data_IF_580590525903
#
_entry.id   IF_580590525903
#
_cell.length_a   1.000
_cell.length_b   1.000
_cell.length_c   1.000
_cell.angle_alpha   90.00
_cell.angle_beta   90.00
_cell.angle_gamma   90.00
#
_symmetry.space_group_name_H-M   'P 1'
#
loop_
_entity.id
_entity.type
_entity.pdbx_description
1 polymer ?
#
# COMPACT_ATOMS: atom_id res chain seq x y z
N UNK A 1 20.03 -25.46 17.04
CA UNK A 1 19.17 -25.38 18.11
C UNK A 1 17.99 -26.23 17.84
N UNK A 2 18.18 -27.56 19.22
CA UNK A 2 17.33 -28.59 19.25
C UNK A 2 15.62 -28.32 18.94
N UNK A 3 15.29 -29.16 18.30
CA UNK A 3 13.74 -29.17 17.70
C UNK A 3 13.07 -29.31 19.26
N UNK A 4 12.16 -28.21 19.40
CA UNK A 4 11.11 -28.59 20.83
C UNK A 4 9.81 -28.97 20.37
N UNK A 5 9.01 -29.72 21.29
CA UNK A 5 7.81 -30.35 20.79
C UNK A 5 6.98 -29.71 22.06
N UNK A 6 6.12 -28.85 21.93
CA UNK A 6 4.35 -28.78 22.83
C UNK A 6 3.63 -29.61 22.91
N UNK A 7 3.12 -30.79 23.96
CA UNK A 7 2.22 -31.17 24.08
C UNK A 7 0.98 -30.80 24.95
N UNK A 8 -0.42 -30.85 24.72
CA UNK A 8 -1.01 -30.46 25.79
C UNK A 8 -2.43 -31.66 25.57
N UNK A 9 -2.37 -32.49 26.49
CA UNK A 9 -2.90 -34.04 26.01
C UNK A 9 -2.71 -34.63 24.74
N UNK A 10 -4.28 -34.25 23.92
CA UNK A 10 -3.61 -35.08 22.28
C UNK A 10 -3.23 -34.20 21.45
N UNK A 11 -3.14 -32.84 22.02
CA UNK A 11 -2.50 -31.92 20.81
C UNK A 11 -0.83 -32.10 20.85
N UNK A 12 -0.21 -32.08 19.83
CA UNK A 12 0.88 -31.96 19.78
C UNK A 12 1.42 -30.50 18.75
N UNK A 13 2.25 -29.72 19.16
CA UNK A 13 2.60 -28.80 18.12
C UNK A 13 4.22 -28.54 18.40
N UNK A 14 4.82 -28.15 17.23
CA UNK A 14 6.10 -27.63 16.87
C UNK A 14 6.12 -26.41 17.11
N UNK A 15 6.34 -25.88 18.32
CA UNK A 15 6.72 -24.65 19.11
C UNK A 15 7.59 -24.44 19.74
N UNK A 16 8.43 -23.24 20.25
CA UNK A 16 9.79 -22.74 20.65
C UNK A 16 9.05 -22.13 22.08
N UNK A 17 8.15 -21.96 22.09
CA UNK A 17 7.64 -21.29 23.24
C UNK A 17 8.47 -19.89 23.50
N UNK A 18 7.91 -19.48 25.03
CA UNK A 18 7.27 -19.98 26.25
C UNK A 18 6.00 -20.06 25.70
N UNK A 19 5.09 -21.29 26.85
CA UNK A 19 3.77 -21.63 27.28
C UNK A 19 3.32 -20.78 28.24
N UNK A 20 2.24 -20.65 28.65
CA UNK A 20 1.35 -20.47 29.86
C UNK A 20 1.53 -22.13 30.60
N UNK A 21 1.82 -21.74 32.16
CA UNK A 21 2.24 -23.43 32.64
C UNK A 21 0.70 -23.88 33.08
N UNK A 22 -0.34 -23.11 32.63
CA UNK A 22 -2.00 -23.64 32.73
C UNK A 22 -2.73 -22.74 31.66
N UNK A 23 -3.55 -23.44 31.13
CA UNK A 23 -4.82 -23.48 30.37
C UNK A 23 -5.93 -22.41 30.86
N UNK A 24 -6.15 -22.78 32.24
CA UNK A 24 -6.84 -22.09 32.80
C UNK A 24 -7.36 -20.64 33.29
N UNK A 25 -5.82 -20.41 32.82
CA UNK A 25 -5.40 -18.88 32.95
C UNK A 25 -6.09 -18.00 31.26
N UNK A 26 -6.10 -18.73 30.47
CA UNK A 26 -6.39 -17.94 29.41
C UNK A 26 -8.06 -18.05 29.67
N UNK A 27 -8.29 -17.26 30.23
CA UNK A 27 -10.28 -16.73 30.29
C UNK A 27 -10.52 -15.61 29.31
N UNK A 28 -9.59 -14.37 28.99
CA UNK A 28 -10.11 -13.77 28.19
C UNK A 28 -9.50 -13.51 26.53
N UNK A 29 -10.17 -14.03 25.88
CA UNK A 29 -9.80 -14.15 24.69
C UNK A 29 -11.02 -14.44 23.64
N UNK A 30 -10.89 -13.91 22.52
CA UNK A 30 -11.73 -13.82 21.45
C UNK A 30 -11.59 -14.19 19.71
N UNK A 31 -11.75 -14.76 19.33
CA UNK A 31 -11.82 -15.04 17.58
C UNK A 31 -11.88 -13.64 16.81
N UNK A 32 -10.93 -12.83 16.02
CA UNK A 32 -11.73 -11.87 15.83
C UNK A 32 -12.14 -11.32 13.88
N UNK A 33 -11.24 -13.05 13.50
CA UNK A 33 -11.93 -12.81 11.72
C UNK A 33 -11.46 -14.26 10.75
N UNK A 34 -11.60 -14.43 9.89
CA UNK A 34 -11.31 -15.59 9.10
C UNK A 34 -10.77 -15.17 7.81
N UNK A 35 -9.64 -15.16 7.60
CA UNK A 35 -8.82 -14.69 5.74
C UNK A 35 -8.03 -16.26 5.29
N UNK A 36 -8.02 -15.82 3.98
CA UNK A 36 -7.38 -16.83 3.26
C UNK A 36 -5.58 -15.91 3.38
N UNK A 37 -4.60 -17.56 3.00
CA UNK A 37 -3.52 -16.56 3.50
C UNK A 37 -2.76 -17.84 2.58
N UNK A 38 -1.64 -17.50 1.91
CA UNK A 38 -0.74 -18.41 0.86
C UNK A 38 0.45 -18.75 1.46
N UNK A 39 1.02 -19.77 1.64
CA UNK A 39 2.73 -20.21 2.20
C UNK A 39 3.58 -19.13 1.49
N UNK A 40 4.32 -18.89 2.09
CA UNK A 40 4.93 -17.70 2.09
C UNK A 40 4.87 -16.71 1.36
N UNK A 41 3.46 -16.06 1.42
CA UNK A 41 3.04 -15.23 0.59
C UNK A 41 2.60 -15.74 -1.09
N UNK A 42 3.06 -16.80 -1.78
CA UNK A 42 3.19 -17.63 -3.18
C UNK A 42 2.05 -17.83 -3.55
N UNK A 43 1.29 -17.26 -4.28
CA UNK A 43 0.29 -17.81 -5.03
C UNK A 43 -0.16 -19.18 -5.70
N UNK A 44 1.09 -19.77 -5.85
CA UNK A 44 1.08 -21.08 -6.39
C UNK A 44 0.83 -21.84 -5.43
N UNK A 45 1.41 -21.90 -3.98
CA UNK A 45 1.05 -23.05 -3.45
C UNK A 45 -0.53 -23.12 -2.56
N UNK A 46 -0.76 -23.81 -2.02
CA UNK A 46 -2.56 -24.29 -1.59
C UNK A 46 -3.08 -23.25 -0.63
N UNK A 47 -4.10 -22.41 -0.95
CA UNK A 47 -4.75 -21.31 -0.03
C UNK A 47 -5.05 -22.36 1.29
N UNK A 48 -4.44 -21.90 2.22
CA UNK A 48 -4.76 -22.12 3.73
C UNK A 48 -5.67 -20.85 4.67
N UNK A 49 -6.32 -21.51 5.16
CA UNK A 49 -7.49 -20.75 5.84
C UNK A 49 -6.74 -20.10 7.69
N UNK A 50 -6.62 -19.12 7.53
CA UNK A 50 -6.15 -17.99 8.54
C UNK A 50 -7.19 -17.81 9.21
N UNK A 51 -7.34 -18.24 11.04
CA UNK A 51 -8.08 -17.41 12.40
C UNK A 51 -7.59 -16.93 12.69
N UNK A 52 -8.00 -15.55 12.67
CA UNK A 52 -7.55 -14.66 14.49
C UNK A 52 -7.72 -14.47 15.20
N UNK A 53 -7.26 -14.49 16.18
CA UNK A 53 -7.77 -14.17 17.35
C UNK A 53 -6.83 -13.19 18.24
N UNK A 54 -7.43 -12.73 19.35
CA UNK A 54 -6.73 -11.83 20.31
C UNK A 54 -6.98 -12.73 22.08
N UNK A 55 -6.32 -12.25 22.63
CA UNK A 55 -6.00 -12.79 24.30
C UNK A 55 -5.47 -11.66 24.87
N UNK A 56 -6.00 -11.31 25.97
CA UNK A 56 -5.73 -10.45 27.10
C UNK A 56 -5.58 -10.92 28.74
N UNK A 57 -4.61 -10.65 29.92
CA UNK A 57 -4.61 -11.14 31.27
C UNK A 57 -6.32 -10.85 31.55
N UNK A 58 -7.02 -9.83 31.17
CA UNK A 58 -8.39 -9.29 31.84
C UNK A 58 -9.51 -9.63 30.94
N UNK A 59 -10.84 -10.19 31.13
CA UNK A 59 -11.95 -9.61 30.06
C UNK A 59 -12.17 -8.03 30.50
N UNK A 60 -11.55 -7.25 31.24
CA UNK A 60 -11.78 -5.92 31.50
C UNK A 60 -11.16 -5.21 29.97
N UNK A 61 -9.81 -5.34 29.84
CA UNK A 61 -9.03 -4.97 29.05
C UNK A 61 -9.08 -5.45 27.42
N UNK A 62 -9.72 -6.85 27.55
CA UNK A 62 -10.27 -7.39 26.13
C UNK A 62 -11.56 -6.52 25.79
N UNK A 63 -12.35 -5.89 26.49
CA UNK A 63 -13.75 -5.38 26.52
C UNK A 63 -13.10 -4.49 26.03
N UNK A 64 -12.28 -3.33 26.28
CA UNK A 64 -11.73 -1.98 26.21
C UNK A 64 -10.94 -2.24 24.93
N UNK A 65 -10.39 -3.35 24.17
CA UNK A 65 -9.77 -3.53 23.21
C UNK A 65 -10.93 -3.66 21.86
N UNK A 66 -11.86 -4.26 22.21
CA UNK A 66 -13.30 -4.46 21.69
C UNK A 66 -13.87 -3.33 21.19
N UNK A 67 -14.06 -2.31 22.05
CA UNK A 67 -14.71 -0.96 21.62
C UNK A 67 -13.61 -0.42 20.61
N UNK A 68 -11.97 -0.42 20.94
CA UNK A 68 -11.62 0.66 20.22
C UNK A 68 -11.27 -0.35 18.89
N UNK A 69 -11.36 -1.23 18.61
CA UNK A 69 -11.74 -2.19 16.93
C UNK A 69 -12.75 -1.64 16.68
N UNK A 70 -14.18 -1.71 17.00
CA UNK A 70 -15.53 -1.45 17.05
C UNK A 70 -15.24 0.71 16.56
N UNK A 71 -14.93 1.01 17.03
CA UNK A 71 -14.34 2.65 16.39
C UNK A 71 -13.61 3.10 15.61
N UNK A 72 -12.66 2.06 15.53
CA UNK A 72 -11.76 1.88 14.26
C UNK A 72 -12.33 1.32 12.91
N UNK A 73 -13.39 0.66 12.97
CA UNK A 73 -14.25 -0.02 12.02
C UNK A 73 -15.02 1.25 11.61
N UNK A 74 -15.85 2.10 12.29
CA UNK A 74 -16.70 3.00 11.78
C UNK A 74 -15.85 3.93 11.33
N UNK A 75 -14.60 4.28 11.53
CA UNK A 75 -13.76 4.93 10.82
C UNK A 75 -12.70 4.52 9.58
N UNK A 76 -13.37 3.26 9.17
CA UNK A 76 -12.81 3.04 8.16
C UNK A 76 -13.07 3.60 6.52
N UNK A 77 -12.15 4.22 5.82
CA UNK A 77 -12.05 4.96 5.08
C UNK A 77 -13.47 4.69 3.68
N UNK A 78 -13.13 3.04 3.94
CA UNK A 78 -13.88 2.46 2.79
C UNK A 78 -15.54 2.18 2.57
N UNK A 79 -15.98 2.65 4.66
CA UNK A 79 -16.90 2.70 4.36
C UNK A 79 -17.85 3.79 4.45
N UNK A 80 -17.32 4.93 4.92
CA UNK A 80 -16.86 6.61 5.00
C UNK A 80 -17.36 6.51 3.38
N UNK A 81 -16.22 6.23 2.35
CA UNK A 81 -15.90 6.74 0.76
C UNK A 81 -17.09 6.10 0.61
N UNK A 82 -17.76 4.86 0.91
CA UNK A 82 -19.46 4.19 0.43
C UNK A 82 -20.25 5.20 1.12
N UNK A 83 -20.47 5.48 2.32
CA UNK A 83 -21.54 6.33 2.76
C UNK A 83 -21.89 8.20 1.98
N UNK A 84 -20.42 8.61 2.21
CA UNK A 84 -20.56 9.54 1.38
C UNK A 84 -20.46 9.78 0.08
N UNK A 85 -20.18 8.45 -0.97
CA UNK A 85 -20.40 8.47 -2.08
C UNK A 85 -18.74 9.16 -2.57
N UNK A 86 -17.85 9.30 -2.32
CA UNK A 86 -16.37 9.64 -2.60
C UNK A 86 -15.78 9.06 -3.38
N UNK A 87 -16.16 7.85 -3.71
CA UNK A 87 -15.39 6.67 -4.31
C UNK A 87 -16.21 5.24 -5.01
N UNK A 88 -15.76 4.62 -5.71
CA UNK A 88 -16.20 3.35 -5.74
C UNK A 88 -15.18 2.58 -6.34
N UNK A 89 -15.20 0.96 -6.29
CA UNK A 89 -14.44 0.15 -7.03
C UNK A 89 -15.29 -0.42 -8.16
N UNK A 90 -14.60 -1.08 -9.38
CA UNK A 90 -15.30 -1.75 -9.97
C UNK A 90 -14.51 -2.60 -10.58
N UNK A 91 -15.02 -4.04 -10.58
CA UNK A 91 -14.27 -5.27 -10.87
C UNK A 91 -13.58 -5.48 -12.35
N UNK A 92 -14.07 -4.49 -13.21
CA UNK A 92 -13.41 -3.45 -14.80
C UNK A 92 -11.97 -2.39 -14.15
N UNK A 93 -11.59 -2.49 -12.66
CA UNK A 93 -10.76 -1.26 -11.80
C UNK A 93 -10.04 -2.21 -11.18
N UNK A 94 -9.47 -3.28 -10.81
CA UNK A 94 -9.25 -4.07 -9.43
C UNK A 94 -7.91 -3.02 -8.73
N UNK A 95 -8.00 -2.35 -7.84
CA UNK A 95 -7.22 -1.57 -6.87
C UNK A 95 -7.33 -0.19 -7.79
N UNK A 96 -8.02 -0.06 -8.79
CA UNK A 96 -8.24 1.68 -9.36
C UNK A 96 -9.55 2.24 -9.04
N UNK A 97 -9.74 2.90 -7.80
CA UNK A 97 -10.34 3.83 -7.55
C UNK A 97 -11.20 4.33 -8.40
N UNK A 98 -12.51 4.71 -8.63
CA UNK A 98 -13.49 5.88 -9.27
C UNK A 98 -13.54 6.56 -8.73
N UNK A 99 -12.99 8.16 -8.38
CA UNK A 99 -13.68 9.30 -7.77
C UNK A 99 -15.27 9.63 -7.85
N UNK A 100 -16.39 9.57 -7.19
CA UNK A 100 -16.81 10.42 -7.54
C UNK A 100 -16.86 11.48 -7.66
N UNK A 101 -18.22 12.50 -7.69
CA UNK A 101 -17.94 13.92 -7.55
C UNK A 101 -17.72 14.21 -6.20
N UNK A 102 -18.20 14.18 -5.40
CA UNK A 102 -18.37 14.52 -3.90
C UNK A 102 -16.56 14.03 -3.30
N UNK A 103 -16.11 13.03 -3.90
CA UNK A 103 -14.30 12.70 -3.70
C UNK A 103 -13.47 13.49 -4.99
N UNK A 104 -14.23 13.67 -6.01
CA UNK A 104 -13.29 14.89 -6.76
C UNK A 104 -13.18 16.23 -6.36
N UNK A 105 -14.18 16.80 -5.71
CA UNK A 105 -14.47 18.17 -4.42
C UNK A 105 -13.20 18.18 -3.78
N UNK A 106 -13.30 16.94 -2.72
CA UNK A 106 -12.30 16.95 -1.73
C UNK A 106 -10.31 16.72 -2.15
N UNK A 107 -10.45 16.06 -3.48
CA UNK A 107 -9.40 15.75 -4.37
C UNK A 107 -8.69 17.25 -4.70
N UNK A 108 -9.17 17.55 -5.32
CA UNK A 108 -9.73 19.09 -5.81
C UNK A 108 -8.85 19.94 -5.02
N UNK A 109 -9.53 20.33 -4.21
CA UNK A 109 -9.35 21.13 -3.07
C UNK A 109 -8.11 20.91 -2.51
N UNK A 110 -8.17 19.64 -2.60
CA UNK A 110 -6.28 18.53 -1.93
C UNK A 110 -4.99 19.39 -2.78
N UNK A 111 -5.48 19.47 -4.11
CA UNK A 111 -4.80 19.72 -4.67
C UNK A 111 -4.06 21.20 -5.53
N UNK A 112 -4.90 21.93 -5.25
CA UNK A 112 -4.86 23.69 -5.10
C UNK A 112 -4.02 23.99 -3.86
N UNK A 113 -4.56 23.22 -2.83
CA UNK A 113 -3.96 23.19 -1.44
C UNK A 113 -2.17 23.03 -1.81
N UNK A 114 -1.80 21.66 -2.63
CA UNK A 114 -1.17 21.37 -2.93
C UNK A 114 -0.08 22.29 -4.08
N UNK A 115 -0.44 22.44 -4.74
CA UNK A 115 -0.08 23.69 -5.62
C UNK A 115 0.21 25.19 -5.17
N UNK A 116 -0.48 26.02 -4.32
CA UNK A 116 -0.23 26.62 -3.11
C UNK A 116 1.00 26.92 -2.42
N UNK A 117 0.75 25.51 -1.70
CA UNK A 117 2.23 25.89 -1.13
C UNK A 117 3.73 25.04 -1.77
N UNK A 118 3.55 24.45 -3.25
CA UNK A 118 4.15 24.69 -4.19
C UNK A 118 4.96 25.64 -4.99
N UNK A 119 4.00 26.71 -4.98
CA UNK A 119 4.24 28.14 -5.47
C UNK A 119 4.95 28.57 -4.79
N UNK A 120 4.66 28.83 -3.37
CA UNK A 120 5.30 29.45 -2.46
C UNK A 120 6.29 29.02 -1.77
N UNK A 121 6.88 28.13 -2.34
CA UNK A 121 8.36 27.30 -2.27
C UNK A 121 9.61 27.37 -3.23
N UNK A 122 8.78 28.01 -4.53
CA UNK A 122 9.45 27.84 -5.92
C UNK A 122 9.55 26.84 -6.69
N UNK A 123 8.75 25.94 -6.59
CA UNK A 123 8.53 24.54 -7.35
C UNK A 123 8.29 25.17 -8.71
N UNK A 124 8.28 24.66 -9.67
CA UNK A 124 8.02 24.81 -11.13
C UNK A 124 6.87 23.19 -11.15
N UNK A 125 5.93 23.55 -11.70
CA UNK A 125 4.71 22.66 -11.72
C UNK A 125 4.98 21.92 -13.20
N UNK A 126 5.96 20.83 -13.48
CA UNK A 126 6.02 20.15 -14.63
C UNK A 126 4.96 18.80 -15.05
N UNK A 127 4.50 18.44 -16.17
CA UNK A 127 3.64 17.17 -17.01
C UNK A 127 4.86 16.06 -17.24
N UNK A 128 4.48 15.03 -17.06
CA UNK A 128 5.50 13.96 -18.07
C UNK A 128 4.74 12.89 -18.33
N UNK A 129 5.01 12.15 -19.63
CA UNK A 129 4.15 11.11 -20.33
C UNK A 129 3.97 10.01 -19.23
N UNK A 130 2.91 9.62 -19.44
CA UNK A 130 2.55 8.19 -18.60
C UNK A 130 3.63 6.70 -18.84
N UNK A 131 3.43 6.86 -20.02
CA UNK A 131 3.90 6.03 -21.07
C UNK A 131 4.98 6.34 -21.63
N UNK A 132 6.49 6.01 -21.03
CA UNK A 132 7.65 5.95 -21.57
C UNK A 132 8.58 5.15 -22.33
N UNK A 133 9.70 4.57 -23.29
CA UNK A 133 10.53 4.05 -23.55
C UNK A 133 11.04 2.75 -22.68
N UNK A 134 11.31 1.82 -22.51
CA UNK A 134 11.55 0.92 -22.15
C UNK A 134 13.38 1.21 -21.62
N UNK A 135 13.60 2.04 -22.51
CA UNK A 135 15.32 2.27 -22.59
C UNK A 135 15.60 3.38 -21.59
N UNK A 136 14.42 4.32 -21.24
CA UNK A 136 14.55 5.16 -19.80
C UNK A 136 15.14 4.27 -18.40
N UNK A 137 13.84 3.75 -18.27
CA UNK A 137 13.73 2.58 -17.67
C UNK A 137 15.02 1.82 -16.80
N UNK A 138 16.08 1.08 -17.68
CA UNK A 138 17.04 0.57 -17.66
C UNK A 138 18.52 1.55 -17.58
N UNK A 139 18.29 2.63 -18.58
CA UNK A 139 19.12 3.81 -17.76
C UNK A 139 19.02 4.45 -16.41
N UNK A 140 17.76 4.79 -16.16
CA UNK A 140 17.36 5.07 -14.45
C UNK A 140 17.76 3.72 -13.92
N UNK A 141 17.96 2.57 -13.77
CA UNK A 141 18.55 1.17 -13.17
C UNK A 141 16.81 0.46 -12.73
N UNK A 142 16.00 1.61 -12.57
CA UNK A 142 14.72 0.96 -12.30
C UNK A 142 14.15 -0.20 -12.71
N UNK A 143 14.23 -0.77 -13.97
CA UNK A 143 14.30 -2.10 -14.80
C UNK A 143 14.48 -2.85 -14.23
N UNK A 144 16.24 -3.29 -13.50
CA UNK A 144 16.65 -4.16 -12.71
C UNK A 144 16.02 -4.31 -11.59
N UNK A 145 15.46 -3.67 -10.90
CA UNK A 145 14.47 -3.47 -9.25
C UNK A 145 13.01 -3.77 -9.41
N UNK A 146 12.50 -3.12 -10.57
CA UNK A 146 10.64 -3.27 -11.08
C UNK A 146 10.22 -3.19 -11.66
N UNK A 147 10.77 -4.15 -12.55
CA UNK A 147 10.45 -4.91 -13.86
C UNK A 147 9.09 -5.92 -13.76
N UNK A 148 9.05 -6.31 -12.29
CA UNK A 148 8.07 -7.64 -12.22
C UNK A 148 6.83 -7.08 -11.63
N UNK A 149 7.22 -5.85 -11.09
CA UNK A 149 5.73 -5.18 -10.84
C UNK A 149 5.54 -3.58 -11.46
N UNK A 150 6.20 -3.95 -12.37
CA UNK A 150 5.33 -2.65 -14.08
C UNK A 150 4.95 -3.22 -14.72
N UNK A 151 3.83 -2.39 -15.07
CA UNK A 151 3.03 -2.77 -16.42
C UNK A 151 4.24 -1.83 -17.79
N UNK A 152 3.65 -3.05 -18.41
CA UNK A 152 4.29 -3.03 -19.99
C UNK A 152 3.30 -3.49 -20.88
N UNK A 153 3.50 -2.72 -22.17
CA UNK A 153 2.31 -2.60 -23.35
C UNK A 153 3.71 -2.61 -24.42
N UNK A 154 3.31 -3.26 -25.74
CA UNK A 154 4.25 -3.14 -26.92
C UNK A 154 3.17 -2.16 -28.01
N UNK A 155 3.99 -0.91 -28.63
CA UNK A 155 3.82 -0.15 -29.62
C UNK A 155 5.15 -0.15 -30.72
N UNK A 156 4.38 -0.12 -31.56
CA UNK A 156 5.46 -0.46 -32.98
C UNK A 156 6.72 -1.09 -32.76
N UNK A 157 6.42 -2.13 -32.29
CA UNK A 157 7.24 -3.55 -32.11
C UNK A 157 8.36 -3.00 -30.64
N UNK A 158 8.48 -2.26 -29.94
CA UNK A 158 9.51 -1.53 -29.12
C UNK A 158 8.46 -1.65 -27.53
N UNK A 159 9.32 -1.89 -26.60
CA UNK A 159 8.74 -2.06 -25.18
C UNK A 159 8.62 -0.57 -24.53
N UNK A 160 7.00 -0.54 -24.00
CA UNK A 160 6.91 0.67 -23.29
C UNK A 160 6.44 0.83 -22.20
N UNK A 161 6.38 1.14 -20.78
CA UNK A 161 6.28 0.98 -19.57
C UNK A 161 5.34 2.03 -19.00
N UNK A 162 4.44 2.12 -18.07
CA UNK A 162 3.28 2.90 -17.34
C UNK A 162 4.55 3.21 -16.50
N UNK A 163 4.42 4.35 -15.98
CA UNK A 163 5.52 5.11 -15.02
C UNK A 163 5.14 4.50 -13.76
N UNK A 164 5.88 4.00 -12.86
CA UNK A 164 5.82 3.38 -11.42
C UNK A 164 6.43 5.02 -10.66
N UNK A 165 7.05 5.83 -11.07
CA UNK A 165 7.83 6.84 -10.84
C UNK A 165 7.70 8.26 -11.39
N UNK A 166 7.66 9.19 -10.88
CA UNK A 166 7.81 10.54 -11.95
C UNK A 166 9.32 10.84 -12.17
N UNK A 167 10.51 9.93 -11.57
CA UNK A 167 11.73 10.54 -10.99
C UNK A 167 12.25 10.51 -12.75
N UNK A 168 12.54 9.55 -13.41
CA UNK A 168 12.81 9.69 -14.83
C UNK A 168 12.57 10.75 -15.78
N UNK A 169 11.15 11.11 -15.76
CA UNK A 169 9.96 11.88 -16.44
C UNK A 169 11.24 12.95 -15.92
N UNK A 170 11.10 13.83 -14.88
CA UNK A 170 11.91 15.14 -14.38
C UNK A 170 13.08 15.60 -14.57
N UNK A 171 14.24 13.80 -14.54
CA UNK A 171 14.94 14.35 -15.25
C UNK A 171 15.37 14.11 -16.80
N UNK A 172 14.52 14.47 -17.39
CA UNK A 172 14.34 14.26 -18.80
C UNK A 172 13.89 15.77 -19.31
N UNK A 173 13.06 16.16 -18.33
CA UNK A 173 12.81 17.78 -17.97
C UNK A 173 13.67 18.71 -17.85
N UNK A 174 14.92 18.23 -16.79
CA UNK A 174 16.02 18.60 -16.55
C UNK A 174 17.15 18.76 -17.31
N UNK A 175 16.83 17.48 -18.34
CA UNK A 175 18.30 17.10 -19.38
C UNK A 175 17.64 18.39 -20.76
N UNK A 176 16.74 19.26 -20.41
CA UNK A 176 15.85 18.92 -22.18
C UNK A 176 16.58 20.77 -22.12
N UNK A 177 17.42 21.35 -21.14
CA UNK A 177 18.54 22.39 -21.64
C UNK A 177 19.60 22.99 -20.71
N UNK A 178 20.54 23.23 -21.00
CA UNK A 178 21.61 23.59 -20.14
C UNK A 178 21.26 24.39 -19.03
N UNK A 179 21.99 24.05 -17.67
CA UNK A 179 21.64 25.00 -16.16
C UNK A 179 22.78 25.37 -16.11
N UNK A 180 22.75 26.60 -15.56
CA UNK A 180 23.98 27.48 -14.73
C UNK A 180 23.92 27.13 -13.52
N UNK A 181 24.92 27.20 -13.04
CA UNK A 181 25.15 26.49 -11.54
C UNK A 181 24.13 27.77 -10.44
N UNK A 182 23.76 28.72 -10.99
CA UNK A 182 23.55 30.20 -10.59
C UNK A 182 21.60 29.78 -10.59
N UNK A 183 21.15 28.87 -11.10
CA UNK A 183 19.77 28.00 -11.42
C UNK A 183 19.35 27.40 -10.27
N UNK A 184 20.57 27.14 -9.31
CA UNK A 184 20.16 25.94 -8.10
C UNK A 184 20.14 26.87 -7.07
N UNK A 185 19.05 26.19 -6.79
CA UNK A 185 18.40 25.00 -6.71
C UNK A 185 17.35 24.81 -7.50
N UNK A 186 16.83 24.27 -8.28
CA UNK A 186 16.03 24.26 -9.66
C UNK A 186 14.96 23.05 -8.56
N UNK A 187 13.79 23.25 -8.68
CA UNK A 187 12.78 21.98 -7.87
C UNK A 187 11.35 22.22 -8.82
N UNK A 188 11.16 20.89 -9.82
CA UNK A 188 10.23 20.66 -10.63
C UNK A 188 8.92 19.74 -9.59
N UNK A 189 7.82 20.27 -9.40
CA UNK A 189 6.87 18.83 -8.88
C UNK A 189 6.16 18.36 -10.31
N UNK A 190 5.13 17.63 -10.08
CA UNK A 190 4.48 16.72 -10.98
C UNK A 190 3.52 16.34 -10.15
N UNK A 191 2.19 16.67 -10.28
CA UNK A 191 0.90 15.31 -10.30
C UNK A 191 0.84 14.33 -10.63
N UNK A 192 1.97 13.51 -10.38
CA UNK A 192 1.72 12.23 -10.71
C UNK A 192 0.36 11.38 -11.07
N UNK A 193 0.35 10.84 -12.05
CA UNK A 193 -0.91 9.94 -12.10
C UNK A 193 -0.47 8.35 -12.18
#
# INVERSE_FOLDING_TARGET
>A
MPLSFYRQGEYIDMCTGPHLTYTKTLKAFKLTGLSGAYWKNDSKNKMLTRINGTAFATSHELEEFLKLQEEAERRDHRKIGKDMKLFMFSDEGPGFPFFLPNGMIIKNALLEYWRELHRENGYQEISTPLIMNRHLWETSGHWAHYKDNMYATRIDDEDYCIKLLNCPGAVMVYGSEPHSYRELPLRFAEVGT
#
